data_IF_756964994406
#
_entry.id   IF_756964994406
#
_cell.length_a   1.000
_cell.length_b   1.000
_cell.length_c   1.000
_cell.angle_alpha   90.00
_cell.angle_beta   90.00
_cell.angle_gamma   90.00
#
_symmetry.space_group_name_H-M   'P 1'
#
loop_
_entity.id
_entity.type
_entity.pdbx_description
1 polymer ?
#
# COMPACT_ATOMS: atom_id res chain seq x y z
N UNK A 1 0.88 -6.94 23.06
CA UNK A 1 0.11 -7.65 22.45
C UNK A 1 -0.33 -8.41 23.40
N UNK A 2 0.38 -10.01 24.11
CA UNK A 2 0.56 -10.27 25.06
C UNK A 2 0.71 -10.18 26.32
N UNK A 3 1.44 -8.66 26.96
CA UNK A 3 1.34 -8.33 27.99
C UNK A 3 -0.08 -7.72 28.92
N UNK A 4 -0.81 -6.99 27.34
CA UNK A 4 -2.06 -6.17 27.66
C UNK A 4 -3.08 -7.01 27.37
N UNK A 5 -2.68 -8.60 26.77
CA UNK A 5 -4.08 -9.66 27.16
C UNK A 5 -3.98 -10.12 28.23
N UNK A 6 -3.19 -9.98 29.06
CA UNK A 6 -2.94 -10.47 30.82
C UNK A 6 -1.63 -11.14 30.86
N UNK A 7 -1.13 -11.60 30.34
CA UNK A 7 0.58 -11.53 30.33
C UNK A 7 1.62 -11.03 31.27
N UNK A 8 1.93 -12.22 32.31
CA UNK A 8 2.84 -11.30 33.19
C UNK A 8 4.19 -11.08 32.42
N UNK A 9 4.65 -11.93 32.05
CA UNK A 9 6.27 -11.95 31.59
C UNK A 9 6.54 -12.25 30.07
N UNK A 10 6.85 -11.79 28.56
CA UNK A 10 7.28 -12.17 27.73
C UNK A 10 8.63 -12.65 27.97
N UNK A 11 9.15 -13.70 27.51
CA UNK A 11 10.49 -14.26 27.42
C UNK A 11 11.09 -14.37 26.12
N UNK A 12 12.24 -14.04 25.35
CA UNK A 12 12.36 -14.01 23.77
C UNK A 12 12.93 -15.81 23.69
N UNK A 13 12.96 -16.01 22.52
CA UNK A 13 13.35 -17.30 22.22
C UNK A 13 15.58 -17.09 22.79
N UNK A 14 15.85 -15.93 22.26
CA UNK A 14 17.67 -16.13 22.07
C UNK A 14 17.59 -16.33 24.13
N UNK A 15 16.60 -16.20 24.90
CA UNK A 15 17.41 -16.49 26.12
C UNK A 15 17.77 -17.71 26.95
N UNK A 16 18.80 -17.66 27.61
CA UNK A 16 19.53 -19.06 27.86
C UNK A 16 18.60 -19.89 29.11
N UNK A 17 18.61 -21.32 29.62
CA UNK A 17 17.38 -21.52 29.95
C UNK A 17 17.83 -20.97 31.50
N UNK A 18 19.56 -21.14 32.09
CA UNK A 18 19.13 -20.38 33.55
C UNK A 18 18.51 -19.06 34.05
N UNK A 19 18.63 -18.09 32.61
CA UNK A 19 18.20 -16.60 32.68
C UNK A 19 16.51 -16.38 32.64
N UNK A 20 15.92 -17.53 31.89
CA UNK A 20 14.58 -17.98 31.95
C UNK A 20 14.25 -18.27 33.06
N UNK A 21 14.72 -19.13 33.89
CA UNK A 21 14.59 -19.82 34.99
C UNK A 21 14.72 -18.89 36.15
N UNK A 22 15.63 -17.77 36.10
CA UNK A 22 15.94 -16.67 37.13
C UNK A 22 14.21 -15.91 36.95
N UNK A 23 13.82 -15.38 35.88
CA UNK A 23 12.96 -14.22 35.27
C UNK A 23 11.71 -15.05 35.56
N UNK A 24 11.71 -16.46 35.67
CA UNK A 24 10.24 -17.33 36.52
C UNK A 24 10.40 -17.37 37.97
N UNK A 25 11.45 -17.42 38.57
CA UNK A 25 11.73 -16.97 40.03
C UNK A 25 11.03 -15.51 40.11
N UNK A 26 11.42 -14.77 40.27
CA UNK A 26 11.40 -13.41 39.60
C UNK A 26 9.59 -12.67 39.53
N UNK A 27 9.19 -13.63 38.85
CA UNK A 27 7.15 -13.14 38.67
C UNK A 27 6.60 -13.97 39.84
N UNK A 28 7.41 -15.22 40.64
CA UNK A 28 6.45 -15.68 41.65
C UNK A 28 5.89 -14.68 42.39
N UNK A 29 4.43 -15.04 43.29
CA UNK A 29 3.88 -13.99 44.16
C UNK A 29 3.77 -12.87 43.69
N UNK A 30 3.21 -12.63 42.74
CA UNK A 30 3.32 -11.12 41.19
C UNK A 30 1.75 -11.27 41.36
N UNK A 31 0.72 -10.34 41.59
CA UNK A 31 -0.54 -10.09 41.33
C UNK A 31 -0.48 -9.14 40.29
N UNK A 32 -1.78 -9.95 39.00
CA UNK A 32 -1.98 -8.86 38.40
C UNK A 32 -2.60 -7.91 38.37
N UNK A 33 -1.90 -6.86 38.48
CA UNK A 33 -3.35 -6.09 38.40
C UNK A 33 -3.78 -4.74 37.58
N UNK A 34 -3.31 -5.20 36.39
CA UNK A 34 -3.55 -4.07 35.16
C UNK A 34 -5.26 -4.75 34.63
N UNK A 35 -6.09 -3.67 34.20
CA UNK A 35 -7.04 -3.60 33.38
C UNK A 35 -6.89 -4.90 32.59
N UNK A 36 -7.62 -5.69 32.01
CA UNK A 36 -8.08 -6.61 30.96
C UNK A 36 -9.27 -6.28 30.64
N UNK A 37 -9.44 -5.51 29.20
CA UNK A 37 -10.50 -5.80 28.91
C UNK A 37 -11.49 -6.57 28.66
N UNK A 38 -12.95 -6.81 28.91
CA UNK A 38 -13.59 -7.57 28.75
C UNK A 38 -14.06 -8.59 27.75
N UNK A 39 -13.77 -7.56 26.79
CA UNK A 39 -14.01 -7.86 24.75
C UNK A 39 -12.01 -7.96 24.58
N UNK A 40 -12.17 -9.10 23.69
CA UNK A 40 -10.56 -9.45 23.29
C UNK A 40 -10.98 -8.86 21.65
N UNK A 41 -11.71 -8.24 21.03
CA UNK A 41 -12.21 -7.21 20.19
C UNK A 41 -11.51 -5.70 20.26
N UNK A 42 -12.01 -5.59 21.54
CA UNK A 42 -11.62 -4.03 22.15
C UNK A 42 -9.92 -4.27 21.82
N UNK A 43 -9.49 -5.85 22.45
CA UNK A 43 -7.69 -5.33 22.41
C UNK A 43 -7.32 -5.79 21.02
N UNK A 44 -7.47 -6.52 20.24
CA UNK A 44 -7.78 -6.83 18.81
C UNK A 44 -7.81 -5.23 18.02
N UNK A 45 -8.89 -4.82 18.19
CA UNK A 45 -8.75 -3.32 17.56
C UNK A 45 -7.89 -2.22 18.02
N UNK A 46 -7.27 -2.12 19.50
CA UNK A 46 -6.28 -1.37 19.53
C UNK A 46 -4.61 -1.65 19.56
N UNK A 47 -5.08 -3.19 17.66
CA UNK A 47 -4.01 -3.81 17.30
C UNK A 47 -4.27 -3.80 16.34
N UNK A 48 -5.15 -2.88 15.89
CA UNK A 48 -5.15 -2.30 13.93
C UNK A 48 -5.25 -1.22 14.26
N UNK A 49 -4.19 -0.70 13.72
CA UNK A 49 -3.54 1.12 14.23
C UNK A 49 -4.26 1.71 12.57
N UNK A 50 -5.04 0.24 11.51
CA UNK A 50 -4.99 1.61 10.42
C UNK A 50 -6.14 0.42 9.64
N UNK A 51 -7.77 1.01 9.98
CA UNK A 51 -8.27 -0.33 9.33
C UNK A 51 -8.79 0.14 8.22
N UNK A 52 -8.28 1.56 7.64
CA UNK A 52 -8.95 1.94 6.18
C UNK A 52 -8.10 0.65 5.36
N UNK A 53 -8.76 0.82 4.21
CA UNK A 53 -8.12 -0.51 3.10
C UNK A 53 -8.36 0.58 1.62
N UNK A 54 -7.50 0.49 1.24
CA UNK A 54 -7.99 0.61 -0.59
C UNK A 54 -7.73 2.25 -1.06
N UNK A 55 -8.47 2.50 -1.97
CA UNK A 55 -8.66 4.19 -1.99
C UNK A 55 -9.40 4.81 -1.57
N UNK A 56 -8.48 5.85 -1.12
CA UNK A 56 -9.19 6.65 0.36
C UNK A 56 -8.84 8.41 -0.59
N UNK A 57 -9.41 9.42 0.04
CA UNK A 57 -9.23 10.94 -0.59
C UNK A 57 -7.62 11.37 0.55
N UNK A 58 -6.83 11.83 -0.44
CA UNK A 58 -5.68 12.45 -0.04
C UNK A 58 -5.65 12.79 1.70
N UNK A 59 -6.85 13.54 1.94
CA UNK A 59 -7.00 14.43 2.74
C UNK A 59 -7.34 13.11 4.51
N UNK A 60 -7.69 12.15 4.30
CA UNK A 60 -7.89 10.77 4.77
C UNK A 60 -7.03 10.69 4.82
N UNK A 61 -6.43 9.88 3.67
CA UNK A 61 -4.71 9.14 3.47
C UNK A 61 -3.71 10.33 4.50
N UNK A 62 -3.63 11.42 4.50
CA UNK A 62 -2.48 11.98 4.98
C UNK A 62 -2.82 11.69 6.69
N UNK A 63 -4.17 12.08 7.33
CA UNK A 63 -4.81 11.59 8.51
C UNK A 63 -4.49 10.54 9.00
N UNK A 64 -4.81 9.40 7.94
CA UNK A 64 -5.12 8.05 8.53
C UNK A 64 -3.33 7.72 8.83
N UNK A 65 -2.33 8.14 8.02
CA UNK A 65 -1.30 7.65 8.36
C UNK A 65 0.02 8.43 9.27
N UNK A 66 -0.59 9.76 9.48
CA UNK A 66 -0.47 10.55 10.45
C UNK A 66 -0.22 9.93 11.85
N UNK A 67 -2.01 9.67 12.00
CA UNK A 67 -2.22 8.69 13.26
C UNK A 67 -1.52 7.39 13.28
N UNK A 68 -0.91 6.64 12.32
CA UNK A 68 -0.41 5.47 12.89
C UNK A 68 1.12 5.48 13.10
N UNK A 69 1.67 7.05 12.16
CA UNK A 69 3.22 7.11 12.52
C UNK A 69 3.17 7.52 13.99
N UNK A 70 2.31 8.24 14.43
CA UNK A 70 2.00 8.65 16.09
C UNK A 70 2.15 7.35 17.30
N UNK A 71 1.49 6.33 16.28
CA UNK A 71 1.20 5.17 17.75
C UNK A 71 2.23 4.54 18.43
N UNK A 72 2.18 4.99 19.34
CA UNK A 72 3.02 4.18 20.38
C UNK A 72 3.26 2.87 20.40
N UNK A 73 2.52 2.20 20.42
CA UNK A 73 2.34 0.81 20.44
C UNK A 73 3.44 -0.22 18.81
N UNK A 74 3.27 0.75 18.14
CA UNK A 74 4.58 0.24 16.80
C UNK A 74 5.95 0.34 16.97
N UNK A 75 6.28 -0.42 16.71
CA UNK A 75 7.59 -0.21 16.63
C UNK A 75 8.22 0.92 15.83
N UNK A 76 9.43 1.40 16.16
CA UNK A 76 10.17 2.63 14.79
C UNK A 76 10.77 1.94 14.32
N UNK A 77 10.13 3.16 12.72
CA UNK A 77 10.85 2.41 11.86
C UNK A 77 10.38 1.01 10.95
N UNK A 78 9.39 0.76 11.26
CA UNK A 78 9.11 -0.51 10.72
C UNK A 78 7.35 -0.73 10.67
N UNK A 79 6.42 0.50 10.26
CA UNK A 79 5.36 0.37 10.18
C UNK A 79 4.79 -0.13 8.90
N UNK A 80 5.47 0.51 7.81
CA UNK A 80 5.63 0.22 6.20
C UNK A 80 6.23 0.99 5.30
N UNK A 81 5.56 0.95 4.29
CA UNK A 81 6.22 1.78 3.24
C UNK A 81 5.45 2.58 2.42
N UNK A 82 5.88 3.54 2.10
CA UNK A 82 5.31 4.43 1.33
C UNK A 82 5.78 4.45 0.01
N UNK A 83 5.06 4.52 -1.30
CA UNK A 83 5.64 4.03 -2.40
C UNK A 83 4.96 5.24 -3.02
N UNK A 84 5.39 6.30 -4.15
CA UNK A 84 4.81 6.88 -5.27
C UNK A 84 5.59 6.83 -6.46
N UNK A 85 4.22 6.38 -7.12
CA UNK A 85 4.60 5.69 -8.37
C UNK A 85 4.11 6.94 -9.37
N UNK A 86 4.79 7.26 -10.59
CA UNK A 86 4.72 8.31 -11.31
C UNK A 86 4.07 7.46 -12.94
N UNK A 87 2.81 7.39 -13.06
CA UNK A 87 2.56 6.04 -14.43
C UNK A 87 3.15 6.89 -15.81
N UNK A 88 3.17 5.88 -16.78
CA UNK A 88 4.06 6.29 -18.41
C UNK A 88 2.96 7.29 -18.49
N UNK A 89 3.86 7.93 -19.56
CA UNK A 89 2.65 9.31 -20.32
C UNK A 89 2.23 8.70 -21.47
N UNK A 90 0.88 8.27 -21.29
CA UNK A 90 0.01 7.74 -21.58
C UNK A 90 -1.72 7.00 -20.97
N UNK A 91 -0.95 6.74 -19.75
CA UNK A 91 -1.43 6.34 -18.75
C UNK A 91 -2.02 7.38 -17.90
N UNK A 92 -3.11 7.92 -17.26
CA UNK A 92 -3.13 8.53 -16.40
C UNK A 92 -3.33 7.87 -14.81
N UNK A 93 -2.91 8.55 -13.82
CA UNK A 93 -2.98 8.05 -12.24
C UNK A 93 -4.06 7.32 -12.11
N UNK A 94 -5.94 7.88 -12.25
CA UNK A 94 -6.74 7.67 -12.37
C UNK A 94 -7.12 6.17 -12.62
N UNK A 95 -6.48 6.05 -14.46
CA UNK A 95 -6.53 4.67 -14.82
C UNK A 95 -5.51 3.82 -14.46
N UNK A 96 -4.63 4.00 -13.45
CA UNK A 96 -3.56 3.20 -13.43
C UNK A 96 -4.16 2.71 -11.48
N UNK A 97 -5.20 3.54 -11.00
CA UNK A 97 -5.77 3.39 -10.26
C UNK A 97 -6.69 2.19 -9.76
N UNK A 98 -7.48 2.24 -11.17
CA UNK A 98 -8.19 0.95 -11.32
C UNK A 98 -7.90 -0.17 -11.60
N UNK A 99 -6.39 -0.27 -11.79
CA UNK A 99 -5.88 -1.59 -11.75
C UNK A 99 -5.24 -1.70 -10.61
N UNK A 100 -5.50 -1.14 -9.08
CA UNK A 100 -4.72 -1.48 -8.01
C UNK A 100 -5.74 -2.53 -7.65
N UNK A 101 -5.88 -3.00 -7.00
CA UNK A 101 -6.07 -4.14 -5.85
C UNK A 101 -5.40 -4.40 -4.50
N UNK A 102 -6.23 -3.54 -4.15
CA UNK A 102 -5.99 -3.65 -2.53
C UNK A 102 -6.55 -4.22 -1.97
N UNK A 103 -6.53 -5.57 -1.23
CA UNK A 103 -7.43 -6.32 -0.16
C UNK A 103 -6.95 -6.21 0.82
N UNK A 104 -6.29 -5.83 1.53
CA UNK A 104 -5.55 -6.05 2.77
C UNK A 104 -5.80 -4.64 3.95
N UNK A 105 -6.35 -5.00 4.79
CA UNK A 105 -6.87 -4.07 5.82
C UNK A 105 -5.01 -3.24 6.07
N UNK A 106 -5.21 -1.93 5.82
CA UNK A 106 -4.01 -1.14 6.30
C UNK A 106 -2.88 -0.41 4.81
N UNK A 107 -3.78 -1.31 3.94
CA UNK A 107 -2.95 -0.89 2.73
C UNK A 107 -3.46 0.27 1.94
N UNK A 108 -3.55 1.18 1.76
CA UNK A 108 -3.62 2.55 1.37
C UNK A 108 -3.28 2.97 0.33
N UNK A 109 -4.72 3.28 -1.00
CA UNK A 109 -3.62 4.51 -2.09
C UNK A 109 -4.28 5.51 -1.96
N UNK A 110 -3.52 7.06 -2.73
CA UNK A 110 -4.55 8.17 -3.13
C UNK A 110 -3.72 8.49 -4.15
N UNK A 111 -4.63 9.57 -4.92
CA UNK A 111 -4.07 10.05 -6.26
C UNK A 111 -3.58 11.58 -5.85
N UNK A 112 -2.78 11.85 -6.16
CA UNK A 112 -2.36 13.67 -6.18
C UNK A 112 -1.69 14.15 -7.41
N UNK A 113 -2.64 15.17 -7.84
CA UNK A 113 -2.09 15.80 -9.70
C UNK A 113 -2.23 14.43 -10.39
N UNK A 114 -1.01 13.87 -11.14
CA UNK A 114 -0.44 12.65 -11.87
C UNK A 114 -0.12 11.67 -11.15
N UNK A 115 0.36 11.42 -9.76
CA UNK A 115 0.79 10.62 -9.24
C UNK A 115 0.29 9.66 -8.28
N UNK A 116 0.18 8.55 -8.20
CA UNK A 116 -0.25 7.42 -7.54
C UNK A 116 0.80 7.07 -6.47
N UNK A 117 -0.01 7.47 -4.78
CA UNK A 117 0.55 7.14 -3.58
C UNK A 117 0.07 6.01 -3.07
N UNK A 118 0.97 5.37 -2.81
CA UNK A 118 0.55 3.49 -2.18
C UNK A 118 1.05 3.51 -0.59
N UNK A 119 0.89 3.37 0.50
CA UNK A 119 1.35 2.62 1.45
C UNK A 119 1.01 1.22 2.44
N UNK A 120 1.83 0.65 2.24
CA UNK A 120 1.74 -0.75 2.37
C UNK A 120 2.49 -1.35 3.75
N UNK A 121 1.62 -1.67 4.67
CA UNK A 121 1.54 -1.75 5.68
C UNK A 121 2.53 -2.97 6.26
N UNK A 122 2.79 -2.94 6.87
CA UNK A 122 4.16 -3.95 7.94
C UNK A 122 5.25 -4.66 6.39
N UNK A 123 4.96 -3.86 5.58
CA UNK A 123 5.84 -4.40 4.03
C UNK A 123 7.31 -3.94 4.65
N UNK A 124 8.13 -4.67 4.03
CA UNK A 124 9.45 -4.32 3.75
C UNK A 124 10.36 -4.05 2.71
N UNK A 125 10.96 -3.69 2.39
CA UNK A 125 11.82 -2.63 1.29
C UNK A 125 11.65 -3.82 -0.01
N UNK A 126 12.38 -5.11 0.68
CA UNK A 126 12.67 -6.58 -0.42
C UNK A 126 11.65 -6.78 -0.94
N UNK A 127 10.71 -6.91 -0.12
CA UNK A 127 9.22 -7.64 -0.77
C UNK A 127 8.47 -6.53 -1.78
N UNK A 128 8.81 -5.29 -1.84
CA UNK A 128 8.30 -4.05 -2.48
C UNK A 128 7.80 -4.66 -3.77
N UNK A 129 9.04 -5.11 -4.72
CA UNK A 129 8.61 -5.17 -6.15
C UNK A 129 7.36 -6.43 -6.27
N UNK A 130 7.65 -7.98 -5.46
CA UNK A 130 6.49 -8.96 -5.32
C UNK A 130 4.92 -8.51 -4.48
N UNK A 131 4.80 -7.47 -3.81
CA UNK A 131 3.78 -6.80 -3.49
C UNK A 131 3.37 -5.91 -4.36
N UNK A 132 3.98 -5.13 -5.25
CA UNK A 132 3.46 -4.52 -6.34
C UNK A 132 3.04 -5.34 -7.62
N UNK A 133 3.28 -6.25 -7.95
CA UNK A 133 2.79 -7.50 -8.74
C UNK A 133 1.67 -8.17 -8.24
N UNK A 134 1.44 -7.98 -6.88
CA UNK A 134 0.10 -8.66 -6.21
C UNK A 134 -1.10 -7.59 -6.34
N UNK A 135 -0.47 -6.50 -6.17
CA UNK A 135 -1.53 -5.24 -5.94
C UNK A 135 -1.56 -4.71 -7.26
N UNK A 136 -1.11 -4.69 -8.25
CA UNK A 136 -1.60 -4.41 -9.62
C UNK A 136 -1.65 -6.09 -10.71
N UNK A 137 -2.68 -5.73 -10.97
CA UNK A 137 -2.89 -6.84 -12.14
C UNK A 137 -2.48 -6.48 -13.55
N UNK A 138 -1.45 -5.56 -13.53
CA UNK A 138 -0.18 -5.76 -15.01
C UNK A 138 1.36 -5.72 -13.93
N UNK A 139 1.90 -5.93 -14.85
CA UNK A 139 3.73 -5.93 -14.34
C UNK A 139 4.05 -4.27 -14.05
N UNK A 140 4.43 -4.11 -13.18
CA UNK A 140 5.03 -2.40 -12.78
C UNK A 140 5.77 -1.92 -13.77
N UNK A 141 6.77 -2.61 -14.40
CA UNK A 141 7.51 -1.91 -14.97
C UNK A 141 6.78 -1.33 -16.52
N UNK A 142 5.71 -1.93 -16.96
CA UNK A 142 5.05 -1.26 -18.34
C UNK A 142 4.13 -0.42 -17.80
N UNK A 143 3.71 0.28 -16.58
CA UNK A 143 2.67 0.97 -15.93
C UNK A 143 3.70 1.99 -15.28
N UNK A 144 4.71 2.27 -14.48
CA UNK A 144 5.13 3.33 -14.06
C UNK A 144 6.26 3.55 -14.47
N UNK A 145 6.79 4.75 -15.21
CA UNK A 145 7.90 5.55 -15.17
C UNK A 145 8.93 5.81 -14.57
N UNK A 146 8.53 5.88 -12.96
CA UNK A 146 8.92 6.36 -12.36
C UNK A 146 8.50 6.00 -10.32
N UNK A 147 9.29 5.28 -9.72
CA UNK A 147 8.89 5.17 -8.21
C UNK A 147 9.85 5.16 -7.28
N UNK A 148 9.46 6.31 -6.32
CA UNK A 148 10.02 6.48 -4.86
C UNK A 148 9.32 5.81 -3.93
N UNK A 149 10.47 5.22 -2.57
CA UNK A 149 10.24 4.68 -1.75
C UNK A 149 10.42 5.15 -0.24
N UNK A 150 9.98 5.24 0.70
CA UNK A 150 10.24 5.76 1.87
C UNK A 150 9.41 4.65 2.99
N UNK A 151 10.80 4.51 3.99
CA UNK A 151 10.78 3.53 5.02
C UNK A 151 10.67 3.77 6.29
N UNK A 152 11.51 5.18 6.35
CA UNK A 152 11.58 5.38 7.35
C UNK A 152 10.31 6.97 7.56
N UNK A 153 9.91 6.58 9.40
CA UNK A 153 8.54 7.47 10.19
C UNK A 153 8.74 8.55 9.84
N UNK A 154 10.29 9.60 9.74
CA UNK A 154 10.18 10.84 9.17
C UNK A 154 10.12 11.57 8.36
N UNK A 155 10.45 10.20 7.19
CA UNK A 155 10.50 10.52 6.18
C UNK A 155 9.32 10.68 5.30
N UNK A 156 8.76 9.76 5.76
CA UNK A 156 6.74 9.25 5.26
C UNK A 156 6.21 10.33 6.28
N UNK A 157 6.56 11.17 6.95
CA UNK A 157 5.88 12.60 8.00
C UNK A 157 6.03 13.16 7.06
N UNK A 158 7.60 13.71 6.61
CA UNK A 158 7.90 14.61 5.96
C UNK A 158 6.75 14.86 4.22
N UNK A 159 6.59 13.77 3.53
CA UNK A 159 5.79 13.91 2.77
C UNK A 159 4.30 13.69 2.42
N UNK A 160 3.88 12.95 3.46
CA UNK A 160 2.37 13.48 4.01
C UNK A 160 2.08 14.73 4.27
N UNK A 161 3.17 15.58 4.77
CA UNK A 161 3.11 17.07 4.68
C UNK A 161 3.30 17.80 2.69
N UNK A 162 4.26 17.26 2.22
CA UNK A 162 4.12 17.75 0.82
C UNK A 162 2.64 17.55 0.29
N UNK A 163 2.22 15.71 0.59
CA UNK A 163 1.28 15.90 -0.16
C UNK A 163 -0.02 16.46 0.61
N UNK A 164 -0.02 16.39 1.82
CA UNK A 164 -1.78 17.86 2.14
C UNK A 164 -1.08 19.17 1.35
N UNK A 165 -0.60 19.38 1.61
CA UNK A 165 -0.03 21.23 0.96
C UNK A 165 0.00 21.27 -0.30
N UNK A 166 -0.37 20.06 -1.75
CA UNK A 166 -0.62 19.87 -3.24
C UNK A 166 0.26 20.17 -3.74
N UNK A 167 1.68 20.17 -2.74
CA UNK A 167 3.01 20.88 -3.71
C UNK A 167 3.12 19.81 -4.73
N UNK A 168 3.87 19.77 -5.71
CA UNK A 168 4.19 18.91 -6.87
C UNK A 168 5.20 18.36 -6.08
N UNK A 169 5.64 16.69 -5.65
CA UNK A 169 6.54 16.37 -5.14
C UNK A 169 7.63 16.64 -5.64
N UNK A 170 9.48 17.47 -4.86
CA UNK A 170 10.23 17.44 -5.12
C UNK A 170 10.69 16.71 -6.49
N UNK A 171 10.59 15.37 -6.41
CA UNK A 171 11.14 14.03 -6.86
C UNK A 171 10.37 14.02 -8.66
N UNK A 172 9.07 14.93 -8.81
CA UNK A 172 8.45 14.93 -9.94
C UNK A 172 8.98 15.48 -10.31
N UNK A 173 10.00 16.07 -11.69
CA UNK A 173 9.97 16.97 -12.16
C UNK A 173 9.13 18.08 -12.92
N UNK A 174 9.21 19.44 -13.03
CA UNK A 174 8.82 20.02 -13.44
C UNK A 174 8.27 19.63 -14.81
N UNK A 175 6.63 19.42 -15.37
CA UNK A 175 6.47 18.96 -16.82
C UNK A 175 7.11 19.47 -17.46
N UNK A 176 8.04 19.47 -17.88
CA UNK A 176 8.56 20.24 -19.08
C UNK A 176 7.50 20.24 -20.30
N UNK A 177 7.07 21.61 -20.09
CA UNK A 177 6.08 22.03 -21.73
C UNK A 177 6.65 20.84 -22.73
N UNK A 178 5.88 19.81 -23.44
CA UNK A 178 6.27 19.58 -24.28
C UNK A 178 6.57 20.89 -25.65
N UNK A 179 7.25 20.77 -25.69
CA UNK A 179 8.26 21.53 -27.19
C UNK A 179 8.26 19.99 -27.77
N UNK A 180 7.29 19.43 -28.47
CA UNK A 180 7.02 18.40 -28.83
C UNK A 180 5.55 18.12 -28.50
N UNK A 181 4.04 18.59 -28.87
CA UNK A 181 3.22 18.55 -29.65
C UNK A 181 3.10 18.77 -31.26
N UNK A 182 4.38 17.73 -31.56
CA UNK A 182 3.73 17.10 -32.47
C UNK A 182 2.57 16.35 -32.31
N UNK A 183 1.81 16.63 -32.85
CA UNK A 183 0.56 16.01 -33.30
C UNK A 183 1.23 14.81 -34.09
N UNK A 184 1.25 13.41 -32.88
CA UNK A 184 1.20 12.12 -33.43
C UNK A 184 -0.61 12.23 -32.97
N UNK A 185 -1.22 12.27 -34.15
CA UNK A 185 -2.57 12.13 -34.35
C UNK A 185 -2.25 10.50 -34.60
N UNK A 186 -2.38 9.80 -33.71
CA UNK A 186 -2.61 8.31 -33.46
C UNK A 186 -3.18 8.31 -34.45
N UNK A 187 -3.12 8.30 -35.74
CA UNK A 187 -4.34 7.46 -36.55
C UNK A 187 -4.41 5.85 -35.91
N UNK A 188 -5.71 6.00 -35.28
CA UNK A 188 -6.06 4.64 -34.97
C UNK A 188 -6.56 4.51 -35.97
N UNK A 189 -5.63 3.58 -36.68
CA UNK A 189 -5.77 2.46 -37.36
C UNK A 189 -7.29 1.80 -37.19
N UNK A 190 -8.16 2.31 -38.07
CA UNK A 190 -9.81 2.54 -37.78
C UNK A 190 -9.59 0.88 -38.55
N UNK A 191 -9.34 -0.35 -37.75
CA UNK A 191 -9.11 -1.76 -38.45
C UNK A 191 -10.57 -1.47 -38.12
N UNK A 192 -11.37 -1.58 -39.40
CA UNK A 192 -12.83 -1.54 -39.92
C UNK A 192 -13.45 -2.65 -39.01
N UNK A 193 -14.03 -2.65 -38.06
CA UNK A 193 -14.54 -3.77 -37.44
C UNK A 193 -15.17 -4.42 -38.58
N UNK A 194 -14.75 -5.69 -38.64
CA UNK A 194 -15.36 -6.49 -40.00
C UNK A 194 -16.58 -6.71 -39.31
N UNK A 195 -17.57 -6.81 -40.17
CA UNK A 195 -18.53 -7.04 -40.55
C UNK A 195 -18.68 -8.54 -40.57
N UNK A 196 -19.17 -9.24 -39.86
CA UNK A 196 -20.02 -10.57 -39.87
C UNK A 196 -20.55 -11.05 -41.29
N UNK A 197 -20.05 -11.14 -42.35
CA UNK A 197 -20.35 -11.92 -43.58
C UNK A 197 -21.16 -12.75 -43.93
N UNK A 198 -22.33 -12.87 -44.06
CA UNK A 198 -23.12 -13.89 -43.80
C UNK A 198 -22.80 -15.36 -45.14
N UNK A 199 -21.89 -16.43 -44.66
CA UNK A 199 -21.84 -16.96 -45.81
C UNK A 199 -23.08 -18.41 -46.12
N UNK A 200 -23.16 -18.20 -47.06
CA UNK A 200 -24.36 -19.69 -47.03
C UNK A 200 -23.50 -20.53 -47.72
N UNK A 201 -23.62 -21.65 -47.27
CA UNK A 201 -22.86 -22.95 -47.50
C UNK A 201 -23.71 -23.50 -49.14
N UNK A 202 -22.59 -24.02 -49.54
CA UNK A 202 -23.40 -24.69 -51.12
C UNK A 202 -23.98 -25.89 -50.29
N UNK A 203 -25.30 -26.43 -50.87
CA UNK A 203 -25.53 -27.27 -51.19
C UNK A 203 -24.90 -28.49 -51.75
N UNK A 204 -24.44 -29.52 -51.06
CA UNK A 204 -24.37 -30.40 -51.56
C UNK A 204 -25.52 -31.16 -52.16
N UNK A 205 -26.11 -31.63 -53.94
CA UNK A 205 -26.16 -32.22 -54.31
C UNK A 205 -25.95 -33.40 -54.25
N UNK A 206 -26.25 -34.19 -53.16
CA UNK A 206 -26.21 -35.93 -53.74
C UNK A 206 -26.98 -36.20 -55.30
N UNK A 207 -25.90 -36.86 -56.32
CA UNK A 207 -26.41 -37.84 -56.93
C UNK A 207 -26.93 -38.85 -56.85
#
# INVERSE_FOLDING_TARGET
MLLTSGANLIVSHHVPLSRFLTQLEGIQGQDFVRHVPPDVDTLLDALKPLRLKGVVDQERFCTALTELMAHPLLAQDGKGLLVALQPEPGLRAAQALTLCRINREGDLATVVGDCLFVFLFSCIINDLDRVLEHVFRLPAEGLFRRQRVWHQDHHILKELQNIRRQQVPEWLPTPKADEGERDVAVALDRRSRRQPQSIRLPVLREE
#
